data_IF_118375987451
#
_entry.id   IF_118375987451
#
_cell.length_a   1.000
_cell.length_b   1.000
_cell.length_c   1.000
_cell.angle_alpha   90.00
_cell.angle_beta   90.00
_cell.angle_gamma   90.00
#
_symmetry.space_group_name_H-M   'P 1'
#
loop_
_entity.id
_entity.type
_entity.pdbx_description
1 polymer ?
#
# COMPACT_ATOMS: atom_id res chain seq x y z
N UNK A 1 -7.04 -1.82 10.00
CA UNK A 1 -6.45 -0.79 10.89
C UNK A 1 -6.24 0.53 10.39
N UNK A 2 -5.91 1.07 8.94
CA UNK A 2 -5.97 2.28 8.59
C UNK A 2 -7.70 2.96 8.29
N UNK A 3 -8.31 1.79 8.02
CA UNK A 3 -10.28 2.00 7.72
C UNK A 3 -10.71 2.59 9.10
N UNK A 4 -10.56 1.79 10.36
CA UNK A 4 -10.80 2.25 11.34
C UNK A 4 -10.25 3.47 11.89
N UNK A 5 -8.77 3.91 11.93
CA UNK A 5 -8.41 4.86 12.29
C UNK A 5 -9.09 6.24 11.72
N UNK A 6 -9.19 5.84 10.58
CA UNK A 6 -10.28 7.19 9.62
C UNK A 6 -11.66 7.22 10.27
N UNK A 7 -12.09 6.37 10.76
CA UNK A 7 -13.64 6.40 11.74
C UNK A 7 -13.06 6.58 12.96
N UNK A 8 -12.57 6.25 13.60
CA UNK A 8 -12.35 7.27 14.50
C UNK A 8 -11.88 8.51 14.63
N UNK A 9 -10.82 9.03 13.89
CA UNK A 9 -10.89 10.51 13.42
C UNK A 9 -12.37 11.35 13.05
N UNK A 10 -13.16 10.42 12.49
CA UNK A 10 -14.14 11.29 11.35
C UNK A 10 -14.86 11.65 13.06
N UNK A 11 -15.24 10.19 14.33
CA UNK A 11 -16.05 10.31 14.95
C UNK A 11 -15.41 11.30 15.95
N UNK A 12 -14.57 11.09 16.25
CA UNK A 12 -13.78 12.26 17.21
C UNK A 12 -13.68 13.16 16.89
N UNK A 13 -13.71 13.55 15.89
CA UNK A 13 -13.68 15.03 15.08
C UNK A 13 -11.76 15.60 15.36
N UNK A 14 -10.92 14.14 15.13
CA UNK A 14 -9.95 14.64 15.02
C UNK A 14 -9.12 15.40 13.98
N UNK A 15 -7.85 15.40 13.80
CA UNK A 15 -7.29 15.99 12.59
C UNK A 15 -7.40 15.19 11.26
N UNK A 16 -7.68 15.58 10.36
CA UNK A 16 -7.86 15.15 8.71
C UNK A 16 -6.66 16.38 8.08
N UNK A 17 -6.82 16.00 6.98
CA UNK A 17 -6.83 14.63 5.93
C UNK A 17 -5.87 13.30 6.76
N UNK A 18 -6.31 12.23 6.74
CA UNK A 18 -5.95 11.00 7.03
C UNK A 18 -5.05 10.61 6.19
N UNK A 19 -3.15 10.80 6.24
CA UNK A 19 -2.54 10.15 4.91
C UNK A 19 -2.26 8.82 5.26
N UNK A 20 -2.30 7.82 3.95
CA UNK A 20 -1.42 6.65 3.82
C UNK A 20 -0.09 6.62 4.27
N UNK A 21 -0.17 5.90 5.33
CA UNK A 21 1.39 5.76 5.70
C UNK A 21 2.24 4.57 4.97
N UNK A 22 2.04 3.40 4.35
CA UNK A 22 2.40 2.65 3.80
C UNK A 22 3.35 2.64 2.78
N UNK A 23 3.36 3.34 2.41
CA UNK A 23 4.97 4.05 0.98
C UNK A 23 6.01 4.92 1.87
N UNK A 24 6.96 3.87 2.50
CA UNK A 24 8.28 4.17 3.11
C UNK A 24 9.37 5.61 2.81
N UNK A 25 9.12 6.21 1.18
CA UNK A 25 9.48 7.00 0.54
C UNK A 25 8.66 7.99 0.94
N UNK A 26 7.16 8.03 0.86
CA UNK A 26 6.23 9.45 1.15
C UNK A 26 6.32 9.33 2.64
N UNK A 27 6.64 8.63 3.84
CA UNK A 27 6.84 8.79 5.32
C UNK A 27 8.46 9.66 5.56
N UNK A 28 9.55 8.81 4.36
CA UNK A 28 10.24 9.68 4.59
C UNK A 28 10.83 11.04 3.98
N UNK A 29 9.66 11.25 3.53
CA UNK A 29 9.82 13.04 2.55
C UNK A 29 8.66 13.90 3.82
N UNK A 30 7.81 13.39 3.98
CA UNK A 30 7.34 13.83 5.19
C UNK A 30 8.14 14.26 6.25
N UNK A 31 8.76 13.31 6.90
CA UNK A 31 9.49 13.41 8.47
C UNK A 31 10.73 14.54 8.01
N UNK A 32 11.16 15.03 6.52
CA UNK A 32 11.64 15.85 6.00
C UNK A 32 11.82 17.23 6.02
N UNK A 33 10.61 16.91 5.01
CA UNK A 33 10.19 18.27 4.37
C UNK A 33 8.79 19.04 4.97
N UNK A 34 7.82 17.92 5.85
CA UNK A 34 6.77 18.17 6.09
C UNK A 34 6.50 17.85 7.43
N UNK A 35 7.23 18.18 8.58
CA UNK A 35 7.01 17.68 10.03
C UNK A 35 5.63 17.94 10.75
N UNK A 36 5.02 18.83 9.96
CA UNK A 36 3.95 19.56 10.87
C UNK A 36 2.45 18.81 10.26
N UNK A 37 2.60 17.84 9.13
CA UNK A 37 2.00 16.79 8.21
C UNK A 37 2.25 15.46 9.18
N UNK A 38 3.08 15.22 9.95
CA UNK A 38 3.58 13.93 11.30
C UNK A 38 2.07 13.06 11.50
N UNK A 39 1.01 14.63 12.34
CA UNK A 39 0.09 14.13 12.94
C UNK A 39 -1.08 13.46 11.89
N UNK A 40 -1.06 13.76 10.62
CA UNK A 40 -2.02 13.60 9.89
C UNK A 40 -1.41 12.23 9.06
N UNK A 41 -0.23 11.43 9.23
CA UNK A 41 0.02 10.55 8.75
C UNK A 41 -0.81 9.13 9.88
N UNK A 42 -1.18 8.10 8.89
CA UNK A 42 -1.83 6.81 9.63
C UNK A 42 -0.32 6.13 10.21
N UNK A 43 -1.00 6.15 11.85
CA UNK A 43 -0.39 5.16 12.76
C UNK A 43 -0.05 4.26 12.14
N UNK A 44 -1.07 3.63 11.56
CA UNK A 44 -0.78 2.28 11.11
C UNK A 44 0.75 1.72 10.47
N UNK A 45 1.61 0.78 10.62
CA UNK A 45 2.50 0.28 10.06
C UNK A 45 2.14 -0.19 8.47
N UNK A 46 2.78 -0.54 7.83
CA UNK A 46 3.10 -0.45 6.11
C UNK A 46 2.50 -2.42 6.34
N UNK A 47 1.60 -2.61 5.26
CA UNK A 47 0.75 -4.17 5.36
C UNK A 47 1.96 -5.19 5.53
N UNK A 48 3.13 -5.39 5.06
CA UNK A 48 3.74 -6.44 5.30
C UNK A 48 4.52 -6.57 6.53
N UNK A 49 4.90 -5.03 7.44
CA UNK A 49 5.30 -5.12 8.50
C UNK A 49 4.23 -5.60 9.57
N UNK A 50 3.01 -5.49 9.31
CA UNK A 50 1.83 -6.09 10.34
C UNK A 50 1.40 -7.44 9.65
N UNK A 51 2.02 -8.13 8.90
CA UNK A 51 1.95 -9.35 8.29
C UNK A 51 3.06 -10.22 8.83
N UNK A 52 4.49 -9.62 8.60
CA UNK A 52 5.41 -10.17 10.11
C UNK A 52 5.31 -10.21 11.49
N UNK A 53 4.37 -9.08 11.97
CA UNK A 53 4.22 -9.17 13.49
C UNK A 53 3.42 -10.16 13.86
N UNK A 54 2.04 -10.13 12.74
CA UNK A 54 1.12 -11.45 13.13
C UNK A 54 2.15 -12.75 12.75
N UNK A 55 2.70 -13.32 11.63
CA UNK A 55 3.90 -14.32 11.78
C UNK A 55 4.24 -14.46 12.99
N UNK A 56 5.01 -13.78 13.65
CA UNK A 56 6.20 -13.41 14.40
C UNK A 56 5.57 -13.82 15.75
N UNK A 57 4.15 -13.03 16.04
CA UNK A 57 3.55 -13.29 17.50
C UNK A 57 2.51 -14.35 17.49
N UNK A 58 1.69 -14.82 16.42
CA UNK A 58 0.64 -15.79 16.52
C UNK A 58 1.05 -17.39 15.96
N UNK A 59 2.24 -17.35 15.17
CA UNK A 59 2.29 -18.54 14.79
C UNK A 59 3.41 -19.56 15.11
N UNK A 60 4.94 -18.26 15.43
CA UNK A 60 6.47 -18.73 16.00
C UNK A 60 6.64 -18.24 17.44
N UNK A 61 5.68 -17.40 18.38
CA UNK A 61 6.32 -17.84 19.34
C UNK A 61 6.39 -18.51 20.25
N UNK A 62 5.92 -19.90 20.24
CA UNK A 62 5.73 -21.10 20.75
C UNK A 62 6.41 -21.81 20.03
N UNK A 63 7.22 -21.89 19.04
CA UNK A 63 7.45 -23.33 18.31
C UNK A 63 9.41 -23.66 18.67
N UNK A 64 9.55 -24.30 19.27
CA UNK A 64 10.76 -24.97 19.62
C UNK A 64 11.97 -24.55 19.00
N UNK A 65 12.61 -23.50 19.88
CA UNK A 65 13.90 -23.13 19.60
C UNK A 65 14.49 -22.96 18.02
N UNK A 66 13.50 -23.13 16.69
CA UNK A 66 13.56 -22.89 15.30
C UNK A 66 13.58 -21.27 15.27
N UNK A 67 14.95 -20.42 14.98
CA UNK A 67 14.83 -19.24 13.95
C UNK A 67 14.15 -18.97 13.22
N UNK A 68 12.72 -18.17 13.16
CA UNK A 68 12.80 -17.46 12.25
C UNK A 68 13.45 -16.43 11.44
N UNK A 69 12.96 -16.28 10.05
CA UNK A 69 14.02 -15.75 9.42
C UNK A 69 12.65 -15.07 8.17
N UNK A 70 12.45 -13.72 8.43
CA UNK A 70 11.37 -13.12 7.59
C UNK A 70 11.97 -12.32 6.26
N UNK A 71 11.26 -13.20 5.44
CA UNK A 71 12.38 -12.11 4.20
C UNK A 71 10.77 -11.74 3.24
N UNK A 72 11.16 -10.37 3.31
CA UNK A 72 10.21 -9.80 2.10
C UNK A 72 10.34 -9.41 0.71
N UNK A 73 9.59 -9.80 -0.10
CA UNK A 73 9.59 -9.70 -1.68
C UNK A 73 9.10 -8.57 -2.07
N UNK A 74 9.38 -7.38 -2.54
CA UNK A 74 8.47 -6.16 -2.73
C UNK A 74 9.58 -5.49 -3.86
N UNK A 75 8.30 -4.70 -4.72
CA UNK A 75 8.73 -4.14 -6.10
C UNK A 75 9.75 -3.05 -5.36
N UNK A 76 10.38 -2.13 -4.19
CA UNK A 76 10.16 -1.39 -3.62
C UNK A 76 11.71 -1.06 -3.25
N UNK A 77 12.80 -0.31 -3.71
CA UNK A 77 13.84 -0.25 -2.90
C UNK A 77 13.71 0.55 -1.16
N UNK A 78 12.50 1.56 -1.45
CA UNK A 78 12.89 1.83 -0.11
C UNK A 78 11.82 1.01 1.31
N UNK A 79 11.96 0.11 0.98
CA UNK A 79 11.47 -0.79 1.94
C UNK A 79 12.82 -1.70 2.51
N UNK A 80 13.71 -1.70 1.68
CA UNK A 80 15.26 -2.08 2.22
C UNK A 80 15.72 -1.03 3.51
N UNK A 81 15.02 0.72 3.80
CA UNK A 81 15.14 1.18 4.56
C UNK A 81 14.73 1.48 5.75
N UNK A 82 13.21 0.93 5.05
CA UNK A 82 12.00 0.64 6.16
C UNK A 82 12.33 -0.05 7.24
N UNK A 83 12.58 -1.83 6.41
CA UNK A 83 13.15 -2.75 7.72
C UNK A 83 14.28 -2.74 8.61
N UNK A 84 15.05 -1.20 8.69
CA UNK A 84 16.02 -0.95 9.32
C UNK A 84 15.75 -0.30 10.74
N UNK A 85 14.71 0.58 10.61
CA UNK A 85 13.95 1.48 11.48
C UNK A 85 13.18 0.76 12.84
N UNK A 86 14.10 1.32 13.87
CA UNK A 86 13.60 0.50 15.07
C UNK A 86 12.63 0.06 15.87
N UNK A 87 11.38 0.91 15.11
CA UNK A 87 9.79 0.80 15.34
C UNK A 87 9.72 -0.62 14.78
N UNK A 88 9.87 -0.77 13.86
CA UNK A 88 9.90 -1.66 13.07
C UNK A 88 10.74 -3.27 13.16
N UNK A 89 11.04 -3.88 13.52
CA UNK A 89 12.06 -4.83 13.76
C UNK A 89 11.04 -6.13 13.30
N UNK A 90 10.23 -6.62 12.47
CA UNK A 90 9.76 -7.62 12.45
C UNK A 90 9.87 -8.30 11.35
N UNK A 91 11.25 -7.89 10.40
CA UNK A 91 11.41 -8.24 9.04
C UNK A 91 12.85 -8.22 8.82
N UNK A 92 13.49 -9.27 8.73
CA UNK A 92 14.92 -9.58 9.00
C UNK A 92 15.56 -9.35 6.84
N UNK A 93 15.02 -9.52 6.20
CA UNK A 93 15.43 -9.47 4.56
C UNK A 93 14.50 -9.01 4.03
N UNK A 94 14.99 -7.19 2.83
CA UNK A 94 14.09 -7.22 2.29
C UNK A 94 14.56 -7.51 0.17
N UNK A 95 14.00 -8.46 -0.09
CA UNK A 95 14.74 -8.38 -2.01
C UNK A 95 13.50 -7.65 -3.06
N UNK A 96 14.72 -6.97 -3.64
CA UNK A 96 13.34 -6.44 -4.61
C UNK A 96 13.05 -7.51 -5.79
N UNK A 97 12.04 -7.22 -6.53
CA UNK A 97 11.42 -8.34 -7.68
C UNK A 97 12.52 -8.31 -8.36
N UNK A 98 13.56 -7.23 -8.84
CA UNK A 98 14.71 -7.45 -9.87
C UNK A 98 15.78 -8.46 -9.04
N UNK A 99 15.81 -8.37 -7.58
CA UNK A 99 17.09 -8.69 -7.27
C UNK A 99 16.87 -10.43 -7.35
N UNK A 100 15.11 -10.84 -6.66
CA UNK A 100 14.73 -12.15 -7.16
C UNK A 100 14.86 -12.92 -8.35
N UNK A 101 14.59 -11.81 -9.80
CA UNK A 101 14.65 -11.70 -11.12
C UNK A 101 16.30 -12.70 -11.14
N UNK A 102 17.02 -11.46 -10.75
CA UNK A 102 18.29 -11.91 -10.81
C UNK A 102 19.36 -13.58 -10.06
N UNK A 103 18.21 -13.29 -8.80
CA UNK A 103 18.67 -14.74 -8.27
C UNK A 103 18.16 -15.80 -9.04
N UNK A 104 17.52 -16.07 -9.39
CA UNK A 104 16.50 -17.46 -10.18
C UNK A 104 17.46 -17.68 -11.25
N UNK A 105 17.55 -16.15 -12.08
CA UNK A 105 18.87 -16.72 -13.37
C UNK A 105 20.06 -17.26 -13.27
N UNK A 106 20.87 -16.42 -11.87
CA UNK A 106 21.97 -17.25 -11.12
C UNK A 106 21.76 -18.77 -10.92
N UNK A 107 20.80 -18.82 -10.63
CA UNK A 107 20.24 -20.29 -10.20
C UNK A 107 19.66 -20.90 -11.32
N UNK A 108 19.92 -20.66 -12.49
CA UNK A 108 18.94 -21.58 -13.31
C UNK A 108 17.83 -22.10 -13.31
N UNK A 109 16.94 -21.07 -12.86
CA UNK A 109 15.75 -21.49 -12.55
C UNK A 109 14.35 -20.75 -13.61
N UNK A 110 14.10 -21.54 -14.14
CA UNK A 110 13.13 -21.09 -15.20
C UNK A 110 11.99 -21.33 -14.45
N UNK A 111 11.21 -19.88 -14.16
CA UNK A 111 9.53 -20.08 -13.19
C UNK A 111 8.81 -20.87 -14.79
N UNK A 112 9.14 -20.31 -15.67
CA UNK A 112 7.46 -20.98 -16.87
C UNK A 112 7.73 -22.03 -16.90
N UNK A 113 8.84 -22.94 -16.62
CA UNK A 113 8.76 -24.53 -16.57
C UNK A 113 8.78 -25.20 -15.42
N UNK A 114 8.22 -24.73 -14.00
CA UNK A 114 8.25 -24.92 -13.10
C UNK A 114 6.98 -25.78 -12.99
N UNK A 115 7.07 -26.92 -12.32
CA UNK A 115 5.33 -27.44 -11.95
C UNK A 115 4.60 -26.37 -10.66
N UNK A 116 3.52 -26.60 -11.27
CA UNK A 116 2.53 -25.23 -10.01
C UNK A 116 2.95 -25.97 -8.61
N UNK A 117 2.84 -25.08 -7.43
CA UNK A 117 2.41 -26.04 -6.10
C UNK A 117 1.89 -25.07 -5.48
N UNK A 118 1.11 -25.15 -4.22
CA UNK A 118 0.76 -24.75 -2.94
C UNK A 118 1.21 -24.28 -1.92
N UNK A 119 0.95 -22.44 -1.52
CA UNK A 119 2.03 -22.37 -0.96
C UNK A 119 1.35 -23.17 0.67
N UNK A 120 2.34 -22.55 1.37
CA UNK A 120 2.13 -23.07 2.42
C UNK A 120 0.64 -22.14 3.09
N UNK A 121 -0.39 -22.72 4.25
CA UNK A 121 -1.24 -21.70 4.61
C UNK A 121 -0.81 -21.93 5.83
N UNK A 122 -0.45 -20.71 6.24
CA UNK A 122 -0.29 -20.07 7.64
C UNK A 122 -1.49 -19.06 8.15
N UNK A 123 -2.03 -18.02 7.64
CA UNK A 123 -2.96 -17.64 7.05
C UNK A 123 -4.34 -17.67 6.24
N UNK A 124 -5.50 -17.29 6.80
CA UNK A 124 -5.97 -17.64 5.48
C UNK A 124 -6.16 -17.02 4.46
N UNK A 125 -6.87 -17.03 3.22
CA UNK A 125 -6.93 -16.38 2.19
C UNK A 125 -7.04 -14.88 2.12
N UNK A 126 -6.41 -14.52 1.46
CA UNK A 126 -6.36 -12.62 1.44
C UNK A 126 -7.71 -12.49 1.01
N UNK A 127 -8.18 -11.38 1.16
CA UNK A 127 -9.41 -10.54 0.10
C UNK A 127 -9.12 -9.75 -0.71
N UNK A 128 -9.63 -9.63 -1.86
CA UNK A 128 -9.58 -8.97 -3.17
C UNK A 128 -8.96 -7.56 -2.69
N UNK A 129 -9.63 -7.11 -1.37
CA UNK A 129 -8.53 -5.59 -1.19
C UNK A 129 -7.25 -5.97 -1.34
N UNK A 130 -6.64 -6.51 -0.98
CA UNK A 130 -5.17 -7.05 -0.69
C UNK A 130 -4.62 -6.83 -1.90
N UNK A 131 -5.33 -7.35 -2.82
CA UNK A 131 -4.17 -7.58 -4.09
C UNK A 131 -4.42 -6.24 -5.07
N UNK A 132 -5.13 -5.28 -4.53
CA UNK A 132 -5.17 -3.87 -5.30
C UNK A 132 -4.07 -3.04 -4.71
N UNK A 133 -3.80 -3.45 -2.93
CA UNK A 133 -2.79 -2.50 -2.58
C UNK A 133 -1.36 -2.13 -3.55
N UNK A 134 -0.82 -2.68 -4.43
CA UNK A 134 0.09 -2.32 -5.56
C UNK A 134 -0.19 -1.49 -6.71
N UNK A 135 -1.71 -0.97 -6.97
CA UNK A 135 -1.48 -0.05 -7.32
C UNK A 135 -1.96 1.20 -6.77
N UNK A 136 -1.80 2.95 -7.52
CA UNK A 136 -2.04 4.25 -6.70
C UNK A 136 -3.75 4.17 -6.51
N UNK A 137 -4.04 4.28 -5.56
CA UNK A 137 -5.69 4.47 -5.25
C UNK A 137 -6.16 2.97 -4.80
N UNK A 138 -5.21 1.97 -4.92
CA UNK A 138 -5.76 0.50 -4.53
C UNK A 138 -5.98 0.78 -2.87
N UNK A 139 -4.93 0.77 -1.80
CA UNK A 139 -4.89 1.58 -0.48
C UNK A 139 -6.04 2.25 -0.42
N UNK A 140 -6.04 2.67 -1.06
CA UNK A 140 -7.40 4.10 -0.75
C UNK A 140 -8.72 3.25 -1.18
N UNK A 141 -9.26 3.05 -1.73
CA UNK A 141 -10.34 2.13 -2.24
C UNK A 141 -10.38 0.93 -1.06
N UNK A 142 -9.28 0.32 -0.91
CA UNK A 142 -9.78 -0.86 0.26
C UNK A 142 -10.03 -0.74 1.50
N UNK A 143 -9.06 1.14 2.03
CA UNK A 143 -9.26 1.65 2.98
C UNK A 143 -10.47 2.10 3.19
N UNK A 144 -11.43 2.90 2.36
CA UNK A 144 -12.85 3.34 2.21
C UNK A 144 -13.76 2.09 1.91
N UNK A 145 -13.40 0.89 1.59
CA UNK A 145 -14.65 0.03 1.31
C UNK A 145 -15.12 -0.25 3.08
N UNK A 146 -13.97 -0.52 3.58
CA UNK A 146 -14.12 -1.54 5.21
C UNK A 146 -14.32 -0.35 5.76
N UNK A 147 -14.11 1.39 5.87
CA UNK A 147 -14.55 2.25 6.39
C UNK A 147 -15.88 2.61 6.10
N UNK A 148 -16.45 2.21 5.19
CA UNK A 148 -18.27 2.40 4.63
C UNK A 148 -18.74 1.25 5.35
N UNK A 149 -18.54 0.18 5.63
CA UNK A 149 -18.99 -0.72 6.10
C UNK A 149 -18.73 -0.71 7.91
N UNK A 150 -18.58 -0.33 8.06
CA UNK A 150 -18.16 0.17 9.62
C UNK A 150 -19.17 1.56 10.23
N UNK A 151 -19.17 2.29 9.39
CA UNK A 151 -20.17 3.58 9.63
C UNK A 151 -21.42 2.95 9.20
N UNK A 152 -21.72 2.13 7.79
CA UNK A 152 -23.11 1.91 7.33
C UNK A 152 -24.06 0.38 7.84
N UNK A 153 -23.10 -0.59 8.14
CA UNK A 153 -23.19 -2.28 8.38
C UNK A 153 -23.79 -2.58 6.64
N UNK A 154 -22.82 -1.87 5.88
CA UNK A 154 -23.49 -1.98 4.48
C UNK A 154 -21.86 -2.31 3.43
N UNK A 155 -21.88 -3.60 2.62
CA UNK A 155 -20.92 -3.21 1.42
C UNK A 155 -21.23 -2.11 0.53
N UNK A 156 -20.14 -1.57 0.74
CA UNK A 156 -19.63 -0.62 -0.21
C UNK A 156 -20.25 -0.32 -1.87
N UNK A 157 -21.04 -0.51 -2.69
CA UNK A 157 -21.36 -0.63 -3.75
C UNK A 157 -20.56 0.12 -4.62
N UNK A 158 -19.74 0.03 -5.76
CA UNK A 158 -19.06 0.49 -6.77
C UNK A 158 -19.68 2.22 -7.33
N UNK A 159 -20.66 2.03 -7.29
CA UNK A 159 -21.23 3.56 -7.33
C UNK A 159 -21.67 4.35 -5.97
N UNK A 160 -21.45 4.06 -5.18
CA UNK A 160 -21.37 5.16 -3.86
C UNK A 160 -20.17 5.42 -4.05
N UNK A 161 -18.93 5.12 -4.25
CA UNK A 161 -17.78 5.30 -3.61
C UNK A 161 -17.25 6.18 -5.25
N UNK A 162 -17.80 5.99 -5.85
CA UNK A 162 -17.16 6.31 -7.59
C UNK A 162 -15.74 6.25 -7.82
N UNK A 163 -15.33 4.81 -7.37
CA UNK A 163 -13.94 4.22 -7.53
C UNK A 163 -13.32 4.25 -8.84
N UNK A 164 -13.71 4.36 -9.79
CA UNK A 164 -13.35 3.93 -11.09
C UNK A 164 -12.78 5.53 -11.33
N UNK A 165 -12.88 6.54 -10.65
CA UNK A 165 -12.51 7.52 -10.80
C UNK A 165 -10.95 7.79 -10.12
N UNK A 166 -10.81 6.64 -8.63
CA UNK A 166 -9.66 6.63 -8.65
C UNK A 166 -8.68 5.87 -9.02
N UNK A 167 -9.12 4.48 -10.21
CA UNK A 167 -8.29 3.86 -10.72
C UNK A 167 -7.97 4.42 -12.40
N UNK A 168 -6.69 4.54 -12.56
CA UNK A 168 -6.01 4.63 -13.96
C UNK A 168 -5.11 5.43 -13.76
N UNK A 169 -4.22 6.31 -14.44
CA UNK A 169 -2.85 6.49 -14.16
C UNK A 169 -2.70 7.95 -14.31
N UNK A 170 -3.65 8.47 -13.99
CA UNK A 170 -3.08 9.92 -13.91
C UNK A 170 -2.51 10.38 -12.22
N UNK A 171 -1.82 11.26 -12.15
CA UNK A 171 -0.78 11.51 -10.82
C UNK A 171 -1.99 11.94 -9.77
N UNK A 172 -2.45 12.64 -10.43
CA UNK A 172 -3.55 13.22 -9.09
C UNK A 172 -4.89 12.29 -9.37
N UNK A 173 -5.88 12.09 -8.41
CA UNK A 173 -7.10 11.87 -8.92
C UNK A 173 -8.00 11.89 -7.64
N UNK A 174 -9.10 12.14 -7.75
CA UNK A 174 -10.11 12.41 -6.69
C UNK A 174 -11.39 11.67 -7.15
N UNK A 175 -11.92 11.88 -5.87
CA UNK A 175 -13.30 11.09 -5.35
C UNK A 175 -14.32 11.49 -4.36
N UNK A 176 -15.69 11.98 -4.65
CA UNK A 176 -16.37 12.34 -3.57
C UNK A 176 -16.89 10.62 -3.06
N UNK A 177 -17.40 10.87 -2.11
CA UNK A 177 -17.91 8.98 -1.76
C UNK A 177 -19.16 9.88 -0.80
N UNK A 178 -20.19 9.35 -0.73
CA UNK A 178 -21.50 9.65 0.20
C UNK A 178 -21.64 8.40 0.97
N UNK A 179 -21.04 9.12 2.54
CA UNK A 179 -21.37 7.87 3.82
C UNK A 179 -22.68 8.34 4.28
N UNK A 180 -23.51 8.38 4.61
CA UNK A 180 -24.91 8.31 5.28
C UNK A 180 -25.46 10.07 4.24
N UNK A 181 -25.55 10.99 4.84
CA UNK A 181 -26.22 12.42 4.29
C UNK A 181 -24.98 12.76 4.11
N UNK A 182 -23.57 12.65 4.33
CA UNK A 182 -22.79 13.44 3.85
C UNK A 182 -21.86 13.58 2.80
N UNK A 183 -21.34 14.20 2.19
CA UNK A 183 -20.19 13.63 0.90
C UNK A 183 -19.46 13.97 1.39
N UNK A 184 -18.02 13.33 1.10
CA UNK A 184 -16.55 13.05 1.24
C UNK A 184 -15.88 13.02 0.27
N UNK A 185 -14.93 14.31 0.20
CA UNK A 185 -13.87 14.10 -0.61
C UNK A 185 -12.80 13.16 -0.25
N UNK A 186 -11.96 12.77 -1.30
CA UNK A 186 -10.77 11.55 -1.38
C UNK A 186 -9.93 11.97 -2.18
N UNK A 187 -8.58 11.97 -2.20
CA UNK A 187 -7.77 11.82 -3.39
C UNK A 187 -6.59 10.39 -2.98
N UNK A 188 -5.88 10.56 -4.50
CA UNK A 188 -4.88 9.71 -4.31
C UNK A 188 -3.72 10.38 -5.30
N UNK A 189 -2.66 10.44 -4.68
CA UNK A 189 -1.61 11.19 -5.71
C UNK A 189 -0.36 9.92 -5.77
N UNK A 190 0.52 10.08 -6.98
CA UNK A 190 1.68 9.84 -6.57
C UNK A 190 2.93 10.84 -7.56
N UNK A 191 4.16 10.40 -6.81
CA UNK A 191 5.26 11.08 -6.90
C UNK A 191 4.95 12.74 -6.19
N UNK A 192 6.24 13.03 -5.51
CA UNK A 192 6.37 13.99 -4.39
C UNK A 192 6.01 15.64 -5.18
N UNK A 193 6.29 15.70 -6.29
CA UNK A 193 5.80 16.94 -7.49
C UNK A 193 4.53 17.56 -7.55
N UNK A 194 3.44 15.97 -7.43
CA UNK A 194 2.24 16.06 -7.60
C UNK A 194 1.65 16.12 -6.11
N UNK A 195 2.39 15.72 -5.35
CA UNK A 195 1.86 16.03 -3.91
C UNK A 195 1.81 17.70 -3.33
N UNK A 196 3.15 18.23 -3.66
CA UNK A 196 3.13 19.52 -3.32
C UNK A 196 1.94 20.43 -4.12
N UNK A 197 1.21 20.19 -5.26
CA UNK A 197 0.20 20.29 -6.04
C UNK A 197 -0.98 20.46 -5.30
N UNK A 198 -1.00 19.58 -4.78
CA UNK A 198 -2.37 18.96 -3.67
C UNK A 198 -2.44 19.05 -2.16
N UNK A 199 -0.95 19.70 -1.83
CA UNK A 199 -1.31 20.03 -0.24
C UNK A 199 -2.03 21.45 0.02
N UNK A 200 -1.68 22.33 -0.79
CA UNK A 200 -2.38 23.43 -0.56
C UNK A 200 -4.09 23.43 -0.51
N UNK A 201 -4.43 22.40 -0.80
CA UNK A 201 -6.02 22.15 -0.48
C UNK A 201 -6.05 21.08 -0.12
N UNK A 202 -5.30 20.28 1.01
CA UNK A 202 -5.19 19.39 1.43
C UNK A 202 -6.50 19.38 2.50
N UNK A 203 -7.10 20.34 3.19
CA UNK A 203 -8.07 20.18 3.94
C UNK A 203 -9.44 19.83 3.73
N UNK A 204 -9.52 19.97 2.05
CA UNK A 204 -10.66 19.65 1.45
C UNK A 204 -11.26 18.14 1.32
N UNK A 205 -10.04 17.25 1.70
CA UNK A 205 -10.26 15.76 1.70
C UNK A 205 -10.16 15.34 2.90
N UNK A 206 -10.80 13.97 3.02
CA UNK A 206 -10.53 13.29 4.59
C UNK A 206 -9.63 12.36 4.74
N UNK A 207 -9.66 11.77 3.21
CA UNK A 207 -8.24 10.32 3.33
C UNK A 207 -7.23 11.03 2.07
N UNK A 208 -5.63 10.94 2.10
CA UNK A 208 -5.45 10.91 0.85
C UNK A 208 -4.34 9.89 0.75
N UNK A 209 -3.96 9.39 -0.03
CA UNK A 209 -3.20 8.10 -0.31
C UNK A 209 -1.91 8.83 -1.09
N UNK A 210 -0.78 8.53 -0.71
CA UNK A 210 0.33 9.04 -1.10
C UNK A 210 1.65 8.09 -1.63
N UNK A 211 1.44 7.73 -2.60
CA UNK A 211 2.90 6.99 -3.21
C UNK A 211 3.62 7.94 -3.95
N UNK A 212 4.97 7.30 -3.66
CA UNK A 212 6.03 7.86 -4.93
C UNK A 212 6.33 7.40 -5.96
N UNK A 213 6.03 6.67 -6.29
CA UNK A 213 6.67 5.58 -7.32
C UNK A 213 5.01 6.02 -8.70
N UNK A 214 5.29 5.99 -9.86
CA UNK A 214 4.54 6.05 -10.91
C UNK A 214 3.41 5.02 -10.92
N UNK A 215 1.93 4.91 -10.73
CA UNK A 215 1.10 4.41 -10.80
C UNK A 215 1.28 3.65 -9.39
N UNK A 216 1.98 3.46 -8.38
CA UNK A 216 2.31 3.19 -6.78
C UNK A 216 3.07 2.04 -6.99
N UNK A 217 3.06 1.07 -6.45
CA UNK A 217 4.47 -0.08 -6.62
C UNK A 217 4.54 -0.94 -7.85
N UNK A 218 3.54 -1.29 -8.40
CA UNK A 218 3.51 -1.70 -10.10
C UNK A 218 4.77 -1.02 -10.63
N UNK A 219 4.68 0.45 -10.26
CA UNK A 219 5.97 1.18 -10.81
C UNK A 219 7.22 1.39 -9.96
N UNK A 220 7.16 0.52 -8.89
CA UNK A 220 8.29 0.25 -7.71
C UNK A 220 9.78 0.72 -8.59
N UNK A 221 10.42 1.09 -8.22
CA UNK A 221 12.15 1.45 -8.14
C UNK A 221 13.09 -0.12 -7.83
N UNK A 222 12.10 -1.16 -7.48
CA UNK A 222 12.48 -2.91 -7.23
C UNK A 222 11.88 -3.49 -8.41
N UNK A 223 11.61 -3.04 -9.13
CA UNK A 223 11.00 -4.17 -10.20
C UNK A 223 11.73 -4.33 -11.31
N UNK A 224 11.75 -4.98 -11.84
CA UNK A 224 12.76 -5.62 -13.18
C UNK A 224 12.53 -3.97 -14.53
N UNK A 225 13.71 -3.61 -14.88
CA UNK A 225 13.65 -2.51 -16.15
C UNK A 225 13.98 -2.62 -16.99
N UNK A 226 13.10 -2.73 -18.27
CA UNK A 226 12.90 -3.06 -20.08
C UNK A 226 14.33 -1.51 -20.46
N UNK A 227 14.36 -2.17 -21.45
CA UNK A 227 15.57 -1.39 -22.34
C UNK A 227 14.98 -0.38 -23.05
N UNK A 228 13.45 -0.75 -23.42
CA UNK A 228 12.95 -0.06 -24.02
C UNK A 228 12.27 0.85 -23.98
N UNK A 229 10.95 2.35 -23.85
CA UNK A 229 10.38 2.78 -22.97
C UNK A 229 9.07 2.50 -22.82
N UNK A 230 8.31 1.56 -22.76
CA UNK A 230 7.56 0.62 -23.00
C UNK A 230 6.51 0.66 -21.54
N UNK A 231 7.44 1.38 -20.58
CA UNK A 231 7.21 1.54 -18.89
C UNK A 231 5.99 1.72 -18.56
N UNK A 232 4.77 2.42 -19.49
CA UNK A 232 3.18 2.62 -19.32
C UNK A 232 2.93 1.33 -19.69
N UNK A 233 2.73 0.57 -20.33
CA UNK A 233 2.56 -0.27 -21.04
C UNK A 233 2.65 -1.57 -19.96
N UNK A 234 3.80 -1.64 -19.50
CA UNK A 234 4.52 -2.67 -18.60
C UNK A 234 3.68 -2.77 -17.10
N UNK A 235 3.54 -0.91 -16.69
CA UNK A 235 2.67 -0.96 -15.76
C UNK A 235 1.23 -1.13 -15.69
N UNK A 236 0.69 -0.80 -16.90
CA UNK A 236 -0.47 -1.66 -16.96
C UNK A 236 -0.66 -2.78 -17.01
N UNK A 237 0.22 -3.22 -17.62
CA UNK A 237 0.17 -5.34 -17.39
C UNK A 237 0.15 -5.53 -15.96
N UNK A 238 0.91 -5.35 -14.86
CA UNK A 238 1.40 -5.18 -13.80
C UNK A 238 0.18 -4.59 -12.90
N UNK A 239 -0.57 -3.78 -13.27
CA UNK A 239 -1.90 -3.29 -12.64
C UNK A 239 -3.12 -4.19 -12.67
N UNK A 240 -3.13 -4.40 -14.55
CA UNK A 240 -4.34 -5.53 -15.03
C UNK A 240 -4.24 -6.68 -14.10
N UNK A 241 -3.23 -7.35 -13.72
CA UNK A 241 -3.03 -8.43 -13.28
C UNK A 241 -3.32 -8.54 -11.51
N UNK A 242 -4.06 -7.17 -10.86
CA UNK A 242 -4.44 -6.99 -9.53
C UNK A 242 -5.55 -6.97 -9.26
N UNK A 243 -6.48 -6.71 -10.44
CA UNK A 243 -8.02 -6.28 -10.65
C UNK A 243 -8.29 -7.73 -10.86
#
# INVERSE_FOLDING_TARGET
EEAMELVNRLNNQEKLPLFTSCCPSWVKYCEIYHQDLICNLSSTKSPIMMQAGVINECFFKNKNNKKVINVMLAPCTAKKMEIKRPELRNMDYCLTTHEVALMLKKLNIDLASLEESTFDKILPDGTGAGNIFGTSGGVLEAALRTAYFYLTGQDAKDEFLQFQTLRGFDAIREASIKINDKTYKVACVYGMPNLEKLLPNMNDYIMIEVMNCPNGCVGGGGQPKTKIPLMKEMREARASALY
#
